data_IF_916162867346
#
_entry.id   IF_916162867346
#
_cell.length_a   1.000
_cell.length_b   1.000
_cell.length_c   1.000
_cell.angle_alpha   90.00
_cell.angle_beta   90.00
_cell.angle_gamma   90.00
#
_symmetry.space_group_name_H-M   'P 1'
#
loop_
_entity.id
_entity.type
_entity.pdbx_description
1 polymer ?
#
# COMPACT_ATOMS: atom_id res chain seq x y z
N UNK A 1 -10.61 43.77 60.28
CA UNK A 1 -9.95 43.28 59.08
C UNK A 1 -10.73 42.35 58.23
N UNK A 2 -12.42 42.91 57.51
CA UNK A 2 -11.86 43.59 56.15
C UNK A 2 -11.94 42.23 55.42
N UNK A 3 -12.69 41.85 54.76
CA UNK A 3 -12.85 41.13 53.10
C UNK A 3 -12.88 41.67 52.42
N UNK A 4 -11.90 41.50 51.00
CA UNK A 4 -12.02 41.81 49.92
C UNK A 4 -11.32 40.07 49.66
N UNK A 5 -12.45 39.58 48.05
CA UNK A 5 -12.94 40.02 46.98
C UNK A 5 -11.38 39.97 46.63
N UNK A 6 -11.34 38.71 45.47
CA UNK A 6 -10.55 38.98 43.78
C UNK A 6 -10.72 37.73 43.07
N UNK A 7 -11.07 38.27 41.80
CA UNK A 7 -12.27 37.72 40.77
C UNK A 7 -11.66 36.47 40.11
N UNK A 8 -12.70 35.66 39.73
CA UNK A 8 -12.40 34.51 38.96
C UNK A 8 -12.43 35.00 37.47
N UNK A 9 -11.00 35.45 36.61
CA UNK A 9 -11.54 35.18 35.00
C UNK A 9 -10.85 34.07 34.61
N UNK A 10 -12.60 33.74 33.86
CA UNK A 10 -12.42 32.30 33.62
C UNK A 10 -11.47 32.90 32.27
N UNK A 11 -10.66 32.21 31.83
CA UNK A 11 -9.57 32.07 30.65
C UNK A 11 -10.38 30.94 29.22
N UNK A 12 -11.13 31.85 28.38
CA UNK A 12 -12.31 30.66 27.24
C UNK A 12 -11.30 29.36 27.00
N UNK A 13 -11.46 28.53 27.55
CA UNK A 13 -10.72 27.50 26.76
C UNK A 13 -11.40 27.39 25.10
N UNK A 14 -10.01 27.34 24.21
CA UNK A 14 -10.26 27.21 23.08
C UNK A 14 -11.01 25.99 22.42
N UNK A 15 -11.83 26.20 21.69
CA UNK A 15 -13.21 25.55 21.10
C UNK A 15 -12.45 24.64 20.24
N UNK A 16 -11.86 23.92 19.86
CA UNK A 16 -11.68 22.37 19.08
C UNK A 16 -12.14 23.18 17.67
N UNK A 17 -10.88 23.66 17.12
CA UNK A 17 -11.12 24.13 15.77
C UNK A 17 -10.21 23.52 14.70
N UNK A 18 -9.94 22.12 14.59
CA UNK A 18 -8.75 21.38 13.81
C UNK A 18 -10.15 20.48 13.47
N UNK A 19 -11.42 19.82 14.34
CA UNK A 19 -12.46 18.97 13.40
C UNK A 19 -13.93 19.63 12.65
N UNK A 20 -13.73 21.06 12.69
CA UNK A 20 -14.66 21.39 11.73
C UNK A 20 -13.73 21.94 10.26
N UNK A 21 -12.32 22.04 10.82
CA UNK A 21 -11.28 22.45 9.44
C UNK A 21 -11.37 21.25 8.47
N UNK A 22 -11.22 19.67 9.19
CA UNK A 22 -11.34 18.73 8.52
C UNK A 22 -12.60 18.43 7.90
N UNK A 23 -13.77 18.37 8.39
CA UNK A 23 -15.07 18.22 7.63
C UNK A 23 -15.05 19.71 6.96
N UNK A 24 -14.80 20.47 6.49
CA UNK A 24 -14.98 21.34 5.39
C UNK A 24 -14.40 21.31 4.06
N UNK A 25 -13.24 20.44 4.37
CA UNK A 25 -12.15 20.00 3.50
C UNK A 25 -12.66 18.67 2.48
N UNK A 26 -13.04 17.89 2.78
CA UNK A 26 -13.88 17.04 2.57
C UNK A 26 -14.95 16.93 1.71
N UNK A 27 -15.85 17.99 2.48
CA UNK A 27 -16.92 18.63 1.72
C UNK A 27 -16.82 19.39 0.38
N UNK A 28 -15.83 20.07 0.94
CA UNK A 28 -15.63 21.25 -0.17
C UNK A 28 -14.99 20.27 -1.34
N UNK A 29 -13.90 19.97 -1.15
CA UNK A 29 -12.98 18.67 -2.02
C UNK A 29 -13.89 17.64 -3.21
N UNK A 30 -14.64 17.07 -2.46
CA UNK A 30 -16.05 16.64 -2.98
C UNK A 30 -16.91 17.01 -4.41
N UNK A 31 -16.75 17.97 -4.55
CA UNK A 31 -17.28 19.04 -5.13
C UNK A 31 -16.77 19.36 -6.88
N UNK A 32 -17.20 19.56 -7.92
CA UNK A 32 -16.12 19.55 -9.14
C UNK A 32 -15.10 20.29 -9.43
N UNK A 33 -13.73 19.79 -9.79
CA UNK A 33 -12.42 20.75 -9.26
C UNK A 33 -12.39 21.65 -10.03
N UNK A 34 -12.98 22.14 -11.06
CA UNK A 34 -13.63 23.59 -11.84
C UNK A 34 -14.36 24.73 -10.72
N UNK A 35 -14.67 24.38 -9.56
CA UNK A 35 -15.98 24.70 -8.60
C UNK A 35 -14.88 26.08 -8.07
N UNK A 36 -15.05 27.46 -8.00
CA UNK A 36 -14.40 28.56 -7.79
C UNK A 36 -13.87 28.31 -6.33
N UNK A 37 -14.97 27.72 -5.11
CA UNK A 37 -14.46 27.52 -3.93
C UNK A 37 -13.39 26.46 -3.88
N UNK A 38 -13.53 25.42 -4.62
CA UNK A 38 -12.32 24.59 -4.68
C UNK A 38 -11.05 25.41 -5.28
N UNK A 39 -11.34 25.85 -6.23
CA UNK A 39 -9.54 26.44 -6.71
C UNK A 39 -9.31 27.62 -6.11
N UNK A 40 -9.90 28.28 -5.54
CA UNK A 40 -9.79 29.01 -4.55
C UNK A 40 -8.64 28.48 -2.83
N UNK A 41 -9.43 27.33 -2.92
CA UNK A 41 -8.91 26.81 -1.51
C UNK A 41 -7.56 25.94 -1.95
N UNK A 42 -7.40 25.65 -3.20
CA UNK A 42 -6.28 25.25 -3.60
C UNK A 42 -5.04 26.00 -4.05
N UNK A 43 -5.30 27.38 -4.43
CA UNK A 43 -4.09 28.20 -4.05
C UNK A 43 -4.31 28.44 -3.12
N UNK A 44 -4.92 28.85 -1.98
CA UNK A 44 -4.22 29.17 -0.74
C UNK A 44 -3.11 28.04 -0.22
N UNK A 45 -4.12 26.69 -0.05
CA UNK A 45 -3.44 25.56 0.27
C UNK A 45 -1.76 25.45 -0.62
N UNK A 46 -1.46 25.81 -1.86
CA UNK A 46 -0.44 26.03 -2.42
C UNK A 46 0.37 27.36 -2.37
N UNK A 47 -0.31 28.39 -2.23
CA UNK A 47 0.56 29.83 -1.36
C UNK A 47 1.78 29.36 -0.33
N UNK A 48 0.39 29.12 0.76
CA UNK A 48 0.83 28.73 2.28
C UNK A 48 1.60 27.42 2.35
N UNK A 49 1.73 26.63 1.24
CA UNK A 49 2.88 25.59 1.80
C UNK A 49 3.77 25.45 0.85
N UNK A 50 3.62 25.79 -0.80
CA UNK A 50 4.55 25.20 -1.41
C UNK A 50 5.65 26.77 -1.79
N UNK A 51 5.09 27.95 -0.92
CA UNK A 51 5.90 29.53 -0.99
C UNK A 51 6.48 29.64 -2.88
N UNK A 52 6.88 31.24 -2.50
CA UNK A 52 7.60 31.60 -3.93
C UNK A 52 6.71 31.95 -4.88
N UNK A 53 6.77 31.46 -6.28
CA UNK A 53 5.43 32.15 -7.21
C UNK A 53 4.41 31.42 -6.95
N UNK A 54 3.95 30.78 -6.03
CA UNK A 54 2.37 30.03 -5.77
C UNK A 54 1.69 31.12 -5.19
N UNK A 55 2.79 31.91 -4.37
CA UNK A 55 1.91 33.18 -3.25
C UNK A 55 1.43 34.39 -4.13
N UNK A 56 2.01 34.13 -5.70
CA UNK A 56 1.25 35.40 -6.81
C UNK A 56 0.50 35.24 -7.64
N UNK A 57 0.05 33.81 -7.76
CA UNK A 57 -0.87 33.20 -8.60
C UNK A 57 -2.19 33.52 -8.43
N UNK A 58 -2.82 34.03 -9.22
CA UNK A 58 -4.42 34.08 -9.25
C UNK A 58 -5.42 32.88 -9.40
N UNK A 59 -6.32 32.96 -8.64
CA UNK A 59 -7.64 31.95 -8.51
C UNK A 59 -7.27 31.50 -9.99
N UNK A 60 -7.78 31.74 -10.98
CA UNK A 60 -8.04 31.80 -12.76
C UNK A 60 -6.55 31.32 -12.89
N UNK A 61 -5.68 31.07 -12.71
CA UNK A 61 -4.39 30.88 -13.15
C UNK A 61 -3.88 29.25 -12.32
N UNK A 62 -4.91 28.66 -11.72
CA UNK A 62 -4.32 27.04 -11.08
C UNK A 62 -5.06 26.28 -12.04
N UNK A 63 -4.05 25.34 -12.14
CA UNK A 63 -4.34 23.96 -12.99
C UNK A 63 -4.46 22.78 -11.65
N UNK A 64 -5.76 22.57 -12.07
CA UNK A 64 -6.15 21.19 -11.09
C UNK A 64 -6.09 20.05 -11.82
N UNK A 65 -6.34 19.23 -11.65
CA UNK A 65 -6.74 17.72 -12.54
C UNK A 65 -7.09 16.99 -11.21
N UNK A 66 -8.11 16.33 -11.54
CA UNK A 66 -8.28 14.96 -10.57
C UNK A 66 -6.89 14.14 -11.21
N UNK A 67 -6.72 13.04 -10.10
CA UNK A 67 -6.13 11.68 -10.23
C UNK A 67 -6.44 10.76 -9.87
N UNK A 68 -6.92 9.80 -10.49
CA UNK A 68 -7.31 8.55 -10.34
C UNK A 68 -6.41 8.14 -9.27
N UNK A 69 -7.05 7.41 -7.93
CA UNK A 69 -6.28 6.53 -6.92
C UNK A 69 -7.10 6.54 -5.68
N UNK A 70 -6.60 5.72 -5.07
CA UNK A 70 -6.81 5.12 -3.44
C UNK A 70 -8.33 5.48 -3.16
N UNK A 71 -8.41 4.64 -2.14
CA UNK A 71 -9.98 4.93 -1.65
C UNK A 71 -10.40 5.76 -0.19
N UNK A 72 -9.38 6.31 0.36
CA UNK A 72 -9.13 7.02 1.36
C UNK A 72 -8.88 8.90 1.22
N UNK A 73 -8.59 8.71 0.03
CA UNK A 73 -8.06 10.19 -0.50
C UNK A 73 -8.33 10.64 -1.65
N UNK A 74 -8.89 11.83 -1.94
CA UNK A 74 -9.42 12.48 -3.17
C UNK A 74 -8.16 13.44 -3.54
N UNK A 75 -7.37 12.49 -4.82
CA UNK A 75 -6.02 13.11 -5.18
C UNK A 75 -6.03 14.07 -6.12
N UNK A 76 -5.28 15.18 -6.47
CA UNK A 76 -5.02 15.96 -7.68
C UNK A 76 -4.18 16.58 -7.74
N UNK A 77 -3.38 16.66 -9.33
CA UNK A 77 -2.46 16.84 -9.72
C UNK A 77 -2.35 18.69 -9.38
N UNK A 78 -1.82 19.18 -9.24
CA UNK A 78 -1.82 21.16 -8.98
C UNK A 78 -0.54 21.01 -9.95
N UNK A 79 -0.53 22.07 -11.06
CA UNK A 79 0.25 22.85 -11.80
C UNK A 79 0.30 24.14 -12.23
N UNK A 80 1.36 24.58 -12.03
CA UNK A 80 1.90 26.25 -12.60
C UNK A 80 1.62 26.31 -14.04
N UNK A 81 1.09 27.53 -14.84
CA UNK A 81 1.20 27.74 -16.17
C UNK A 81 2.15 27.62 -17.09
N UNK A 82 2.16 27.31 -18.15
CA UNK A 82 3.46 26.72 -18.74
C UNK A 82 4.07 28.21 -18.74
N UNK A 83 3.73 29.35 -19.00
CA UNK A 83 4.19 30.67 -19.19
C UNK A 83 4.71 31.43 -17.82
N UNK A 84 4.83 30.38 -16.90
CA UNK A 84 4.91 30.71 -15.53
C UNK A 84 6.14 30.56 -15.16
N UNK A 85 7.22 31.11 -14.82
CA UNK A 85 8.60 30.89 -14.53
C UNK A 85 8.80 30.47 -13.14
N UNK A 86 9.37 29.80 -12.20
CA UNK A 86 9.90 29.84 -10.82
C UNK A 86 10.72 30.71 -10.57
N UNK A 87 10.61 31.38 -9.63
CA UNK A 87 11.68 31.99 -9.19
C UNK A 87 12.79 31.54 -8.28
N UNK A 88 12.24 30.07 -7.59
CA UNK A 88 13.32 29.41 -6.69
C UNK A 88 13.46 28.01 -6.98
N UNK A 89 13.29 27.20 -6.02
CA UNK A 89 13.64 25.91 -6.30
C UNK A 89 12.08 24.91 -5.56
N UNK A 90 11.03 26.07 -6.11
CA UNK A 90 9.81 25.78 -5.97
C UNK A 90 9.27 24.86 -6.73
N UNK A 91 8.38 23.70 -6.69
CA UNK A 91 8.11 22.26 -7.44
C UNK A 91 7.19 23.18 -8.92
N UNK A 92 7.04 22.99 -9.55
CA UNK A 92 6.04 23.15 -11.23
C UNK A 92 4.68 22.50 -10.61
N UNK A 93 4.88 21.42 -10.43
CA UNK A 93 3.73 20.52 -10.06
C UNK A 93 3.76 19.79 -8.51
N UNK A 94 2.71 19.59 -7.88
CA UNK A 94 2.52 18.68 -6.74
C UNK A 94 1.18 18.01 -7.01
N UNK A 95 1.29 17.12 -5.74
CA UNK A 95 -0.40 16.21 -5.84
C UNK A 95 -0.59 16.51 -4.51
N UNK A 96 -1.70 17.26 -4.83
CA UNK A 96 -2.63 17.20 -3.10
C UNK A 96 -3.19 16.19 -3.18
N UNK A 97 -3.06 15.78 -1.65
CA UNK A 97 -4.18 14.60 -1.03
C UNK A 97 -5.50 15.13 -0.15
N UNK A 98 -6.19 14.97 -0.35
CA UNK A 98 -7.03 15.36 0.75
C UNK A 98 -7.79 13.95 1.61
N UNK A 99 -7.76 13.89 2.67
CA UNK A 99 -8.46 12.96 3.29
C UNK A 99 -9.78 12.68 3.83
N UNK A 100 -10.37 11.71 3.43
CA UNK A 100 -11.87 11.41 3.21
C UNK A 100 -12.45 10.42 4.38
N UNK A 101 -11.73 9.13 4.52
CA UNK A 101 -12.11 8.17 5.00
C UNK A 101 -11.32 7.59 6.47
N UNK A 102 -10.59 8.51 6.96
CA UNK A 102 -9.51 7.97 7.57
C UNK A 102 -9.71 8.30 9.35
N UNK A 103 -9.56 7.94 10.17
CA UNK A 103 -9.43 8.48 11.71
C UNK A 103 -8.39 9.10 11.91
N UNK A 104 -8.18 10.31 12.97
CA UNK A 104 -7.13 10.99 13.61
C UNK A 104 -6.04 9.68 13.54
N UNK A 105 -5.65 8.49 14.32
CA UNK A 105 -4.98 8.01 14.59
C UNK A 105 -4.17 7.50 13.07
N UNK A 106 -5.32 7.07 12.23
CA UNK A 106 -4.62 6.28 11.07
C UNK A 106 -3.61 7.67 9.90
N UNK A 107 -4.18 8.84 10.18
CA UNK A 107 -3.80 10.30 9.64
C UNK A 107 -2.37 10.55 10.19
N UNK A 108 -2.41 10.33 11.83
CA UNK A 108 -0.98 10.60 12.39
C UNK A 108 -0.06 9.27 12.11
N UNK A 109 -0.58 7.98 12.02
CA UNK A 109 0.52 7.02 11.68
C UNK A 109 1.10 7.02 10.51
N UNK A 110 -0.06 7.47 9.05
CA UNK A 110 0.80 7.39 7.75
C UNK A 110 1.38 8.69 7.49
N UNK A 111 0.95 9.76 8.07
CA UNK A 111 2.00 11.09 8.21
C UNK A 111 3.65 10.86 8.78
N UNK A 112 3.42 9.92 9.58
CA UNK A 112 4.46 9.19 10.43
C UNK A 112 5.52 8.83 9.41
N UNK A 113 4.84 7.79 8.50
CA UNK A 113 5.51 7.07 7.71
C UNK A 113 5.79 7.93 6.41
N UNK A 114 4.62 8.80 5.66
CA UNK A 114 5.03 9.54 4.64
C UNK A 114 6.27 10.71 4.88
N UNK A 115 6.11 11.27 6.08
CA UNK A 115 7.22 12.13 6.37
C UNK A 115 8.66 11.45 6.24
N UNK A 116 9.33 10.04 6.59
CA UNK A 116 10.21 9.63 7.13
C UNK A 116 10.70 8.65 5.78
N UNK A 117 9.74 8.37 4.68
CA UNK A 117 10.08 7.88 3.10
C UNK A 117 10.53 9.00 2.55
N UNK A 118 9.78 10.34 2.34
CA UNK A 118 10.07 11.10 2.06
C UNK A 118 11.62 11.55 2.49
N UNK A 119 12.17 11.57 3.59
CA UNK A 119 13.70 11.93 4.23
C UNK A 119 14.59 11.16 3.41
N UNK A 120 14.10 9.39 3.41
CA UNK A 120 14.71 8.43 3.19
C UNK A 120 15.16 8.31 1.40
N UNK A 121 14.17 8.87 0.76
CA UNK A 121 13.97 9.10 -0.79
C UNK A 121 13.12 7.68 -1.39
N UNK A 122 12.34 7.10 -0.42
CA UNK A 122 11.58 5.69 -0.54
C UNK A 122 10.14 5.83 -1.18
N UNK A 123 9.70 7.52 -1.14
CA UNK A 123 8.43 7.56 -2.18
C UNK A 123 8.86 9.40 -2.34
N UNK A 124 7.63 9.61 -2.81
CA UNK A 124 7.17 11.05 -2.90
C UNK A 124 8.16 12.01 -2.15
N UNK A 125 8.44 12.83 -2.48
CA UNK A 125 8.99 14.04 -1.19
C UNK A 125 7.71 14.87 -0.82
N UNK A 126 7.65 15.06 0.35
CA UNK A 126 6.55 15.53 1.40
C UNK A 126 6.87 16.92 1.04
N UNK A 127 6.11 17.63 0.46
CA UNK A 127 6.22 19.31 0.43
C UNK A 127 5.48 20.18 1.71
N UNK A 128 4.12 19.36 2.13
CA UNK A 128 3.44 20.51 3.44
C UNK A 128 3.06 19.60 3.42
N UNK A 129 1.67 19.82 4.98
CA UNK A 129 1.18 18.72 5.38
C UNK A 129 0.35 20.29 6.58
N UNK A 130 -0.60 19.58 6.35
CA UNK A 130 -1.92 20.46 6.98
C UNK A 130 -3.20 19.79 7.55
N UNK A 131 -3.78 19.87 8.54
CA UNK A 131 -5.34 19.69 8.77
C UNK A 131 -6.09 19.34 7.26
N UNK A 132 -6.33 17.95 7.31
CA UNK A 132 -7.05 17.65 6.26
C UNK A 132 -6.57 17.29 5.07
N UNK A 133 -5.22 17.35 4.99
CA UNK A 133 -4.10 16.55 3.86
C UNK A 133 -3.16 16.86 3.56
N UNK A 134 -2.29 16.58 2.67
CA UNK A 134 -0.60 16.99 2.33
C UNK A 134 -0.68 17.39 0.80
N UNK A 135 0.84 17.76 0.64
CA UNK A 135 1.18 18.08 -0.55
C UNK A 135 2.12 17.27 -1.17
N UNK A 136 2.31 16.71 -1.72
CA UNK A 136 3.81 15.42 -2.14
C UNK A 136 4.26 16.07 -3.49
N UNK A 137 5.74 15.52 -3.92
CA UNK A 137 5.95 15.80 -5.05
C UNK A 137 5.38 15.10 -6.00
N UNK A 138 4.87 15.63 -7.03
CA UNK A 138 3.89 14.74 -8.18
C UNK A 138 5.75 14.07 -8.99
N UNK A 139 5.88 12.94 -9.57
CA UNK A 139 6.57 12.21 -9.86
C UNK A 139 6.29 12.01 -11.67
N UNK A 140 6.61 12.18 -12.48
CA UNK A 140 6.22 12.26 -14.06
C UNK A 140 6.37 10.76 -14.15
N UNK A 141 5.47 10.06 -14.19
CA UNK A 141 5.56 8.37 -14.32
C UNK A 141 4.18 8.18 -14.87
N UNK A 142 3.99 6.58 -14.88
CA UNK A 142 2.95 5.83 -15.46
C UNK A 142 3.22 5.15 -14.34
N UNK A 143 1.81 4.05 -14.28
CA UNK A 143 2.09 2.86 -13.62
C UNK A 143 2.52 1.56 -14.52
N UNK A 144 2.99 0.34 -14.12
CA UNK A 144 3.06 -0.59 -14.61
C UNK A 144 1.82 -1.27 -15.43
N UNK A 145 1.99 -2.30 -16.77
CA UNK A 145 1.39 -2.83 -16.59
C UNK A 145 1.19 -4.05 -15.82
N UNK A 146 0.58 -4.96 -16.25
CA UNK A 146 0.65 -6.55 -14.98
C UNK A 146 1.86 -7.31 -16.31
N UNK A 147 1.98 -7.54 -17.54
CA UNK A 147 3.13 -7.91 -18.18
C UNK A 147 4.43 -7.32 -18.07
N UNK A 148 4.60 -5.74 -17.52
CA UNK A 148 5.86 -4.97 -17.09
C UNK A 148 6.07 -5.51 -15.85
N UNK A 149 5.25 -5.83 -15.21
CA UNK A 149 5.16 -5.84 -13.18
C UNK A 149 6.02 -7.77 -13.45
N UNK A 150 5.57 -8.38 -14.35
CA UNK A 150 6.01 -9.61 -14.33
C UNK A 150 7.11 -10.06 -15.86
N UNK A 151 7.78 -8.66 -15.74
CA UNK A 151 9.36 -8.53 -16.62
C UNK A 151 10.53 -9.13 -15.23
N UNK A 152 11.45 -10.08 -15.43
CA UNK A 152 12.27 -10.47 -14.75
C UNK A 152 13.22 -9.04 -14.70
N UNK A 153 13.58 -8.19 -15.09
CA UNK A 153 14.26 -7.03 -14.57
C UNK A 153 13.48 -5.94 -14.24
N UNK A 154 12.26 -5.73 -13.98
CA UNK A 154 11.42 -5.24 -12.95
C UNK A 154 11.51 -5.97 -11.85
N UNK A 155 11.21 -7.02 -12.08
CA UNK A 155 11.16 -8.09 -10.37
C UNK A 155 12.75 -8.20 -9.54
N UNK A 156 13.82 -7.58 -10.02
CA UNK A 156 15.00 -7.32 -9.55
C UNK A 156 14.88 -6.42 -8.91
N UNK A 157 14.59 -5.59 -9.57
CA UNK A 157 14.32 -3.92 -9.13
C UNK A 157 13.21 -3.80 -7.79
N UNK A 158 11.73 -4.78 -7.96
CA UNK A 158 10.97 -4.52 -7.26
C UNK A 158 11.90 -5.89 -5.51
N UNK A 159 12.73 -6.19 -6.03
CA UNK A 159 13.39 -6.81 -4.90
C UNK A 159 14.17 -5.94 -4.21
N UNK A 160 14.70 -5.31 -5.01
CA UNK A 160 15.84 -4.40 -4.62
C UNK A 160 15.10 -3.11 -3.68
N UNK A 161 13.47 -2.56 -4.34
CA UNK A 161 13.12 -1.79 -3.56
C UNK A 161 12.47 -2.13 -1.77
N UNK A 162 11.98 -3.85 -1.87
CA UNK A 162 11.71 -4.21 -0.94
C UNK A 162 12.62 -4.24 0.32
N UNK A 163 13.82 -5.20 0.15
CA UNK A 163 14.85 -5.16 0.80
C UNK A 163 15.48 -3.89 1.44
N UNK A 164 15.09 -2.61 0.19
CA UNK A 164 15.54 -1.32 1.39
C UNK A 164 13.86 -0.79 2.65
N UNK A 165 12.97 -1.20 2.16
CA UNK A 165 11.70 -0.68 2.87
C UNK A 165 11.69 -1.76 4.06
N UNK A 166 12.28 -2.90 4.01
CA UNK A 166 11.84 -4.16 4.96
C UNK A 166 13.57 -3.72 5.79
N UNK A 167 14.58 -3.18 5.31
CA UNK A 167 15.60 -2.56 6.40
C UNK A 167 15.16 -1.31 7.24
N UNK A 168 13.99 -0.58 7.05
CA UNK A 168 14.11 0.90 7.74
C UNK A 168 13.23 0.13 9.23
N UNK A 169 13.55 1.35 10.01
CA UNK A 169 13.47 1.42 11.26
C UNK A 169 12.10 2.47 11.58
N UNK A 170 11.17 2.23 11.95
CA UNK A 170 9.84 3.11 11.63
C UNK A 170 9.38 3.08 13.09
N UNK A 171 9.32 4.54 13.73
CA UNK A 171 8.52 4.65 14.76
C UNK A 171 7.25 4.45 15.59
N UNK A 172 6.67 3.10 14.77
CA UNK A 172 5.30 2.91 14.66
C UNK A 172 5.11 1.26 15.52
N UNK A 173 3.93 0.73 15.73
CA UNK A 173 4.09 -0.18 16.57
C UNK A 173 4.76 -1.56 15.52
N UNK A 174 5.37 -2.05 16.30
CA UNK A 174 5.78 -3.17 16.11
C UNK A 174 5.52 -4.61 16.32
N UNK A 175 4.07 -4.69 16.89
CA UNK A 175 3.43 -5.47 16.35
C UNK A 175 2.75 -5.94 14.71
N UNK A 176 2.39 -7.11 14.62
CA UNK A 176 2.19 -7.67 13.18
C UNK A 176 0.78 -6.78 13.20
N UNK A 177 0.42 -5.75 12.21
CA UNK A 177 -0.64 -4.98 12.27
C UNK A 177 -1.78 -5.43 10.86
N UNK A 178 -1.55 -6.33 10.47
CA UNK A 178 -2.24 -6.63 9.23
C UNK A 178 -3.56 -7.45 9.37
N UNK A 179 -3.05 -8.06 10.05
CA UNK A 179 -3.99 -9.75 10.75
C UNK A 179 -4.85 -8.42 11.62
N UNK A 180 -4.63 -7.97 12.53
CA UNK A 180 -5.48 -6.69 13.25
C UNK A 180 -6.76 -6.31 11.92
N UNK A 181 -5.97 -5.27 11.25
CA UNK A 181 -6.90 -4.89 10.40
C UNK A 181 -8.22 -5.77 9.58
N UNK A 182 -7.87 -6.79 9.16
CA UNK A 182 -8.32 -7.97 8.91
C UNK A 182 -9.35 -8.60 9.54
N UNK A 183 -9.26 -8.97 10.82
CA UNK A 183 -10.23 -9.26 12.21
C UNK A 183 -11.04 -7.81 12.19
N UNK A 184 -10.26 -6.30 12.05
CA UNK A 184 -11.24 -5.51 12.12
C UNK A 184 -12.20 -5.80 10.61
N UNK A 185 -12.43 -6.03 9.71
CA UNK A 185 -12.92 -6.38 8.61
C UNK A 185 -14.04 -7.61 8.93
N UNK A 186 -13.30 -8.58 9.15
CA UNK A 186 -14.57 -9.73 9.85
C UNK A 186 -15.74 -9.15 10.76
N UNK A 187 -14.99 -8.02 11.81
CA UNK A 187 -16.35 -7.60 12.89
C UNK A 187 -17.25 -7.28 11.99
N UNK A 188 -16.73 -5.98 10.95
CA UNK A 188 -17.27 -5.33 10.09
C UNK A 188 -18.81 -6.13 9.21
N UNK A 189 -17.94 -7.30 9.04
CA UNK A 189 -19.04 -8.13 7.91
C UNK A 189 -19.62 -9.04 8.86
N UNK A 190 -19.73 -9.06 10.16
CA UNK A 190 -20.42 -10.17 10.97
C UNK A 190 -21.78 -8.63 11.30
N UNK A 191 -21.47 -7.85 11.14
CA UNK A 191 -22.66 -6.95 11.44
C UNK A 191 -23.86 -6.14 10.38
N UNK A 192 -23.23 -6.98 8.95
CA UNK A 192 -24.12 -7.04 7.62
C UNK A 192 -25.25 -7.94 7.39
N UNK A 193 -26.23 -7.82 6.80
CA UNK A 193 -26.99 -8.30 6.56
C UNK A 193 -26.99 -9.24 5.81
N UNK A 194 -25.87 -9.33 4.46
CA UNK A 194 -25.27 -10.44 3.68
C UNK A 194 -24.98 -11.49 4.04
N UNK A 195 -24.38 -11.12 5.32
CA UNK A 195 -23.24 -11.79 5.84
C UNK A 195 -23.73 -12.69 7.19
N UNK A 196 -25.24 -12.82 6.91
CA UNK A 196 -26.01 -13.38 8.35
C UNK A 196 -26.48 -15.07 7.93
N UNK A 197 -25.87 -15.64 6.48
CA UNK A 197 -26.24 -16.70 6.13
C UNK A 197 -24.65 -17.19 5.68
N UNK A 198 -24.60 -18.55 5.22
CA UNK A 198 -23.88 -19.35 4.20
C UNK A 198 -23.80 -19.38 3.16
N UNK A 199 -22.91 -18.79 2.41
CA UNK A 199 -22.37 -19.31 0.80
C UNK A 199 -22.32 -20.42 0.42
N UNK A 200 -22.96 -20.94 -0.92
CA UNK A 200 -22.14 -21.96 -1.25
C UNK A 200 -20.86 -21.43 -2.26
N UNK A 201 -20.00 -21.95 -1.84
CA UNK A 201 -18.97 -21.89 -2.52
C UNK A 201 -18.41 -21.95 -4.10
N UNK A 202 -17.66 -21.02 -4.77
CA UNK A 202 -17.64 -21.19 -6.00
C UNK A 202 -16.61 -20.11 -7.00
N UNK A 203 -16.20 -20.51 -8.05
CA UNK A 203 -15.38 -19.70 -8.66
C UNK A 203 -16.04 -18.85 -10.33
N UNK A 204 -15.32 -17.85 -10.15
CA UNK A 204 -15.78 -16.78 -11.24
C UNK A 204 -14.46 -17.04 -12.42
N UNK A 205 -13.55 -17.14 -12.14
CA UNK A 205 -12.23 -17.12 -13.09
C UNK A 205 -11.07 -17.84 -12.56
N UNK A 206 -11.03 -18.33 -11.36
CA UNK A 206 -10.05 -18.88 -10.41
C UNK A 206 -10.31 -20.37 -11.38
N UNK A 207 -9.35 -21.03 -11.38
CA UNK A 207 -9.31 -22.75 -11.82
C UNK A 207 -8.13 -23.61 -11.02
N UNK A 208 -9.24 -23.92 -9.83
CA UNK A 208 -9.05 -24.69 -8.63
C UNK A 208 -9.64 -26.17 -8.69
N UNK A 209 -9.25 -27.04 -7.61
CA UNK A 209 -9.72 -28.22 -7.39
C UNK A 209 -10.75 -27.76 -6.63
N UNK A 210 -12.13 -28.17 -6.64
CA UNK A 210 -13.12 -27.74 -5.75
C UNK A 210 -12.91 -28.65 -4.51
N UNK A 211 -12.19 -29.68 -4.74
CA UNK A 211 -12.83 -30.77 -3.50
C UNK A 211 -11.27 -30.23 -2.41
N UNK A 212 -10.81 -29.12 -3.06
CA UNK A 212 -9.62 -28.72 -1.61
C UNK A 212 -10.17 -27.22 -1.03
N UNK A 213 -11.71 -26.91 -1.67
CA UNK A 213 -12.97 -25.63 -0.79
C UNK A 213 -13.53 -26.44 0.01
N UNK A 214 -13.79 -25.07 1.04
CA UNK A 214 -15.33 -25.59 1.47
C UNK A 214 -16.71 -25.84 0.91
N UNK A 215 -17.32 -26.78 1.31
CA UNK A 215 -18.49 -26.92 0.45
C UNK A 215 -19.57 -25.00 0.65
N UNK A 216 -19.20 -24.54 1.72
CA UNK A 216 -19.66 -22.89 1.97
C UNK A 216 -18.89 -22.18 2.45
N UNK A 217 -19.00 -20.96 2.58
CA UNK A 217 -17.94 -20.14 3.08
C UNK A 217 -19.17 -19.28 4.25
N UNK A 218 -18.72 -18.87 5.53
CA UNK A 218 -19.29 -17.82 6.64
C UNK A 218 -18.79 -17.40 7.06
N UNK A 219 -18.58 -16.02 7.69
CA UNK A 219 -18.09 -15.07 8.71
C UNK A 219 -17.07 -15.80 9.23
N UNK A 220 -17.72 -16.70 10.14
CA UNK A 220 -16.91 -17.50 11.22
C UNK A 220 -15.84 -18.55 10.60
N UNK A 221 -15.91 -18.95 9.42
CA UNK A 221 -15.15 -19.73 8.52
C UNK A 221 -13.60 -18.72 8.49
N UNK A 222 -14.39 -17.15 7.94
CA UNK A 222 -13.12 -16.06 7.84
C UNK A 222 -12.17 -16.06 9.37
N UNK A 223 -12.80 -16.14 10.40
CA UNK A 223 -12.23 -15.75 11.50
C UNK A 223 -11.25 -17.07 11.94
N UNK A 224 -11.39 -18.36 11.69
CA UNK A 224 -11.07 -19.77 11.95
C UNK A 224 -9.79 -19.95 11.05
N UNK A 225 -10.08 -19.36 9.68
CA UNK A 225 -8.86 -19.22 8.38
C UNK A 225 -7.69 -18.29 8.90
N UNK A 226 -8.17 -17.03 9.75
CA UNK A 226 -7.71 -16.25 9.39
C UNK A 226 -6.22 -16.95 11.15
N UNK A 227 -7.01 -17.50 12.21
CA UNK A 227 -6.27 -17.47 13.38
C UNK A 227 -5.47 -18.90 12.82
N UNK A 228 -5.69 -19.63 11.87
CA UNK A 228 -4.83 -20.99 11.64
C UNK A 228 -3.69 -19.86 11.19
N UNK A 229 -3.76 -18.70 9.70
CA UNK A 229 -2.72 -18.11 9.11
C UNK A 229 -1.83 -17.66 10.39
N UNK A 230 -2.19 -17.29 11.91
CA UNK A 230 -1.61 -16.16 12.69
C UNK A 230 -0.78 -17.38 13.34
N UNK A 231 -1.34 -19.03 13.24
CA UNK A 231 -0.15 -19.77 14.33
C UNK A 231 0.66 -20.51 13.37
N UNK A 232 0.37 -20.66 12.06
CA UNK A 232 1.67 -20.85 10.87
C UNK A 232 2.29 -19.61 10.69
N UNK A 233 1.93 -17.86 11.17
CA UNK A 233 3.35 -17.44 11.04
C UNK A 233 3.86 -17.12 11.94
N UNK A 234 3.37 -16.96 12.96
CA UNK A 234 4.11 -17.47 14.71
C UNK A 234 4.80 -18.55 14.35
N UNK A 235 4.88 -19.92 13.38
CA UNK A 235 5.71 -21.19 14.27
C UNK A 235 7.07 -20.50 12.41
N UNK A 236 6.48 -19.52 11.24
CA UNK A 236 7.52 -19.77 10.32
C UNK A 236 8.91 -19.09 10.43
N UNK A 237 9.41 -18.50 11.87
CA UNK A 237 10.75 -18.22 11.84
C UNK A 237 10.54 -16.97 10.92
N UNK A 238 9.78 -16.24 10.00
CA UNK A 238 9.68 -14.81 9.11
C UNK A 238 10.42 -13.96 10.02
N UNK A 239 11.00 -13.19 9.59
CA UNK A 239 11.06 -11.77 10.79
C UNK A 239 10.07 -10.99 10.22
N UNK A 240 9.62 -10.26 11.61
CA UNK A 240 8.87 -9.10 11.15
C UNK A 240 9.56 -7.45 10.50
N UNK A 241 9.19 -7.24 9.80
CA UNK A 241 9.98 -6.11 8.91
C UNK A 241 8.71 -4.92 9.05
N UNK A 242 9.49 -3.70 8.82
CA UNK A 242 8.59 -2.78 8.06
C UNK A 242 8.03 -3.25 6.80
N UNK A 243 6.80 -3.49 6.43
CA UNK A 243 6.28 -3.76 5.68
C UNK A 243 5.28 -2.95 4.31
N UNK A 244 5.31 -2.99 3.35
CA UNK A 244 4.07 -2.59 2.50
C UNK A 244 2.88 -2.66 2.48
N UNK A 245 3.16 -4.05 2.59
CA UNK A 245 1.85 -5.37 2.23
C UNK A 245 0.61 -4.83 1.24
N UNK A 246 0.92 -4.14 0.55
CA UNK A 246 -0.11 -3.84 -0.88
C UNK A 246 0.79 -3.71 -2.49
N UNK A 247 1.91 -4.45 -1.98
CA UNK A 247 2.82 -4.52 -3.15
C UNK A 247 2.50 -4.71 -5.15
N UNK A 248 1.48 -4.62 -5.81
CA UNK A 248 0.96 -4.57 -6.76
C UNK A 248 1.23 -3.21 -8.02
N UNK A 249 1.16 -3.62 -9.44
CA UNK A 249 1.36 -3.27 -10.55
C UNK A 249 0.54 -1.22 -10.27
N UNK A 250 -0.20 -1.06 -10.31
CA UNK A 250 -0.74 0.09 -9.52
C UNK A 250 -0.07 1.00 -8.83
N UNK A 251 0.64 0.48 -7.75
CA UNK A 251 1.55 1.12 -6.72
C UNK A 251 3.07 1.03 -7.33
N UNK A 252 3.25 0.34 -8.05
CA UNK A 252 4.98 0.79 -8.80
C UNK A 252 4.65 2.27 -9.85
N UNK A 253 4.86 2.78 -10.01
CA UNK A 253 5.40 4.15 -10.98
C UNK A 253 7.16 4.10 -11.68
N UNK A 254 6.76 3.67 -12.79
CA UNK A 254 7.61 3.89 -13.78
C UNK A 254 8.02 5.13 -14.41
N UNK A 255 8.99 5.49 -14.04
CA UNK A 255 9.62 6.87 -14.15
C UNK A 255 9.61 7.71 -15.96
N UNK A 256 8.93 8.90 -16.39
CA UNK A 256 9.17 9.18 -17.67
C UNK A 256 10.40 9.20 -18.27
N UNK A 257 10.54 8.38 -19.18
CA UNK A 257 11.67 7.98 -20.10
C UNK A 257 12.24 7.07 -19.69
N UNK A 258 12.08 6.12 -18.96
CA UNK A 258 12.21 4.99 -18.87
C UNK A 258 11.05 3.54 -19.16
N UNK A 259 11.71 2.65 -20.16
CA UNK A 259 11.13 2.00 -21.08
C UNK A 259 11.50 0.04 -20.24
N UNK A 260 10.53 -0.38 -20.62
CA UNK A 260 10.78 -1.89 -20.12
C UNK A 260 10.90 -2.85 -21.44
N UNK A 261 11.80 -3.40 -21.33
CA UNK A 261 12.31 -4.29 -22.45
C UNK A 261 13.02 -5.41 -22.00
N UNK A 262 12.61 -6.26 -22.70
CA UNK A 262 13.44 -7.67 -22.82
C UNK A 262 14.67 -8.21 -22.32
N UNK A 263 15.57 -6.92 -22.55
CA UNK A 263 17.18 -6.66 -22.27
C UNK A 263 16.93 -5.95 -21.27
N UNK A 264 16.08 -5.63 -20.56
CA UNK A 264 16.38 -4.40 -18.98
C UNK A 264 15.52 -3.62 -19.34
N UNK A 265 15.93 -2.26 -18.11
CA UNK A 265 14.98 -1.06 -18.14
C UNK A 265 15.84 0.21 -18.79
N UNK A 266 15.58 0.21 -19.92
CA UNK A 266 16.57 1.77 -20.36
C UNK A 266 15.88 2.70 -20.61
N UNK A 267 16.68 3.94 -20.29
CA UNK A 267 16.27 5.34 -20.16
C UNK A 267 17.40 6.02 -19.05
N UNK A 268 16.79 7.22 -18.83
CA UNK A 268 17.62 7.64 -17.30
C UNK A 268 18.15 6.68 -16.64
N UNK A 269 19.46 7.27 -16.36
CA UNK A 269 20.62 6.10 -15.16
C UNK A 269 21.11 7.13 -14.29
N UNK A 270 20.72 7.71 -13.62
CA UNK A 270 20.70 8.98 -12.87
C UNK A 270 19.74 8.73 -11.63
N UNK A 271 18.71 7.51 -11.61
CA UNK A 271 17.61 7.92 -10.93
C UNK A 271 16.80 6.64 -10.92
N UNK A 272 16.57 5.90 -9.95
CA UNK A 272 15.77 5.17 -9.70
C UNK A 272 14.95 4.93 -10.68
N UNK A 273 14.72 3.76 -11.83
CA UNK A 273 13.67 3.66 -12.87
C UNK A 273 12.17 3.74 -12.07
N UNK A 274 12.02 2.68 -10.88
CA UNK A 274 11.15 2.37 -10.30
C UNK A 274 10.76 3.05 -9.47
N UNK A 275 9.45 3.58 -8.63
CA UNK A 275 9.51 4.00 -7.15
C UNK A 275 7.90 3.97 -6.65
N UNK A 276 8.22 2.82 -5.79
CA UNK A 276 6.94 2.54 -4.90
C UNK A 276 6.53 3.77 -3.95
N UNK A 277 5.13 3.44 -3.97
CA UNK A 277 4.39 4.52 -4.00
C UNK A 277 3.10 3.77 -2.79
N UNK A 278 1.80 4.62 -2.54
CA UNK A 278 1.01 3.79 -1.57
C UNK A 278 1.46 3.40 -0.27
N UNK A 279 1.78 3.84 1.05
CA UNK A 279 2.04 3.02 1.92
C UNK A 279 0.99 2.88 2.80
N UNK A 280 -0.43 2.86 2.47
CA UNK A 280 -1.65 2.72 3.66
C UNK A 280 -1.69 1.55 3.96
N UNK A 281 -1.51 0.34 3.74
CA UNK A 281 -1.40 -0.81 4.44
C UNK A 281 -0.35 -1.13 4.97
N UNK A 282 0.57 -0.04 5.09
CA UNK A 282 2.47 -0.02 5.47
C UNK A 282 2.25 -0.25 6.93
N UNK A 283 3.27 -1.29 7.45
CA UNK A 283 3.01 -1.77 8.65
C UNK A 283 4.12 -2.84 9.66
N UNK A 284 4.51 -2.88 10.11
CA UNK A 284 5.12 -4.22 10.69
C UNK A 284 4.47 -5.14 10.71
N UNK A 285 5.27 -6.31 9.83
CA UNK A 285 4.49 -7.70 9.76
C UNK A 285 5.66 -8.31 9.11
N UNK A 286 5.10 -9.54 8.89
CA UNK A 286 6.29 -10.90 8.43
C UNK A 286 7.04 -10.60 6.67
N UNK A 287 8.34 -10.68 6.95
CA UNK A 287 8.75 -10.49 5.24
C UNK A 287 8.63 -11.36 4.27
N UNK A 288 7.94 -12.58 4.82
CA UNK A 288 7.40 -13.63 3.38
C UNK A 288 6.10 -13.04 3.13
N UNK A 289 5.12 -12.14 3.95
CA UNK A 289 4.22 -11.67 3.42
C UNK A 289 4.58 -11.03 2.08
N UNK A 290 5.08 -9.95 2.31
CA UNK A 290 5.36 -8.69 1.28
C UNK A 290 6.01 -9.84 0.20
N UNK A 291 7.07 -10.38 0.46
CA UNK A 291 7.76 -11.13 -0.78
C UNK A 291 7.07 -12.31 -1.35
N UNK A 292 6.03 -12.73 -1.20
CA UNK A 292 5.13 -13.88 -1.42
C UNK A 292 3.87 -12.85 -2.15
N UNK A 293 3.68 -11.58 -2.26
CA UNK A 293 2.58 -10.37 -2.24
C UNK A 293 2.63 -10.24 -3.82
N UNK A 294 4.05 -9.77 -3.71
CA UNK A 294 4.85 -9.77 -5.59
C UNK A 294 4.28 -11.18 -6.24
N UNK A 295 4.69 -11.96 -5.93
CA UNK A 295 4.44 -13.22 -7.23
C UNK A 295 2.90 -13.63 -7.18
N UNK A 296 1.75 -13.54 -6.07
CA UNK A 296 0.57 -13.45 -5.74
C UNK A 296 -0.28 -12.15 -7.13
N UNK A 297 0.46 -11.25 -7.11
CA UNK A 297 0.19 -10.35 -7.96
C UNK A 297 0.41 -10.18 -9.06
N UNK A 298 1.22 -10.68 -9.43
CA UNK A 298 1.90 -11.12 -10.61
C UNK A 298 0.92 -12.24 -11.48
N UNK A 299 0.02 -13.11 -10.41
CA UNK A 299 -1.29 -13.82 -11.08
C UNK A 299 -2.44 -12.93 -11.14
N UNK A 300 -2.65 -11.53 -11.01
CA UNK A 300 -3.61 -10.83 -11.25
C UNK A 300 -3.50 -9.64 -11.76
N UNK A 301 -4.69 -9.18 -12.31
CA UNK A 301 -4.92 -7.85 -13.11
C UNK A 301 -5.92 -7.24 -13.28
N UNK A 302 -6.36 -6.39 -12.31
CA UNK A 302 -7.08 -5.47 -11.82
C UNK A 302 -7.52 -4.46 -12.93
N UNK A 303 -7.49 -4.00 -14.15
CA UNK A 303 -7.36 -3.51 -15.12
C UNK A 303 -8.32 -3.92 -16.11
N UNK A 304 -9.00 -4.67 -16.11
CA UNK A 304 -9.86 -5.26 -16.93
C UNK A 304 -11.30 -4.60 -17.02
N UNK A 305 -11.42 -4.49 -18.76
CA UNK A 305 -12.58 -3.28 -18.73
C UNK A 305 -14.04 -4.08 -18.91
N UNK A 306 -14.07 -5.53 -18.77
CA UNK A 306 -15.66 -5.99 -18.59
C UNK A 306 -15.61 -7.32 -17.47
N UNK A 307 -16.72 -7.17 -16.85
CA UNK A 307 -17.20 -8.30 -16.16
C UNK A 307 -16.08 -9.71 -16.39
N UNK A 308 -15.80 -9.79 -15.20
CA UNK A 308 -16.19 -9.13 -13.71
C UNK A 308 -14.84 -7.85 -12.99
N UNK A 309 -14.45 -7.55 -14.19
CA UNK A 309 -13.31 -6.31 -14.47
C UNK A 309 -11.86 -6.83 -13.58
N UNK A 310 -11.65 -8.02 -13.35
CA UNK A 310 -10.37 -8.35 -12.75
C UNK A 310 -9.98 -9.43 -13.81
N UNK A 311 -8.74 -10.16 -13.82
CA UNK A 311 -8.45 -11.20 -14.74
C UNK A 311 -7.53 -11.94 -13.66
N UNK A 312 -7.55 -13.44 -13.57
CA UNK A 312 -6.72 -14.21 -12.80
C UNK A 312 -5.91 -15.52 -13.83
N UNK A 313 -4.85 -14.54 -13.67
CA UNK A 313 -3.97 -15.20 -14.71
C UNK A 313 -3.14 -16.75 -14.31
N UNK A 314 -3.06 -17.59 -13.26
CA UNK A 314 -2.66 -18.25 -12.42
C UNK A 314 -1.59 -19.33 -12.84
N UNK A 315 -1.52 -19.31 -14.21
CA UNK A 315 -0.11 -19.73 -15.06
C UNK A 315 1.35 -18.78 -14.93
N UNK A 316 1.13 -17.30 -14.94
CA UNK A 316 1.72 -16.46 -14.37
C UNK A 316 2.54 -16.29 -13.28
N UNK A 317 2.25 -17.17 -12.20
CA UNK A 317 2.85 -17.57 -11.10
C UNK A 317 4.14 -17.36 -11.06
N UNK A 318 5.57 -16.96 -10.95
CA UNK A 318 6.58 -16.63 -11.20
C UNK A 318 7.37 -17.99 -11.24
N UNK A 319 8.27 -18.19 -11.71
CA UNK A 319 9.17 -19.77 -12.25
C UNK A 319 9.63 -19.61 -11.05
N UNK A 320 10.66 -20.38 -10.77
CA UNK A 320 11.68 -20.58 -9.82
C UNK A 320 13.45 -19.54 -10.06
N UNK A 321 13.31 -20.17 -11.63
CA UNK A 321 14.32 -18.64 -12.26
C UNK A 321 14.03 -17.35 -12.14
N UNK A 322 12.62 -17.01 -12.18
CA UNK A 322 11.83 -15.79 -12.00
C UNK A 322 12.01 -15.44 -10.75
N UNK A 323 11.96 -16.37 -9.42
CA UNK A 323 11.80 -15.75 -8.15
C UNK A 323 13.02 -15.92 -7.60
N UNK A 324 14.35 -16.64 -8.17
CA UNK A 324 15.89 -16.23 -7.64
C UNK A 324 16.34 -15.03 -8.60
N UNK A 325 15.70 -14.14 -9.65
CA UNK A 325 16.38 -13.28 -9.94
C UNK A 325 15.56 -12.05 -9.00
N UNK A 326 14.59 -12.23 -8.58
CA UNK A 326 13.65 -10.96 -7.78
C UNK A 326 14.38 -11.35 -6.02
N UNK A 327 14.52 -12.66 -5.58
CA UNK A 327 15.31 -12.81 -4.29
C UNK A 327 16.76 -12.42 -4.65
N UNK A 328 17.59 -12.36 -5.88
CA UNK A 328 18.62 -11.47 -6.12
C UNK A 328 18.83 -10.36 -6.00
N UNK A 329 17.66 -9.73 -6.63
CA UNK A 329 17.67 -8.01 -6.43
C UNK A 329 17.63 -7.61 -4.54
N UNK A 330 17.10 -7.89 -3.81
CA UNK A 330 16.57 -8.47 -2.51
C UNK A 330 18.00 -8.08 -1.85
N UNK A 331 18.37 -9.78 -2.07
CA UNK A 331 19.78 -9.64 -1.17
C UNK A 331 21.13 -8.74 -1.92
N UNK A 332 21.16 -8.21 -2.93
CA UNK A 332 22.31 -7.70 -3.39
C UNK A 332 21.91 -6.09 -3.05
N UNK A 333 20.52 -5.83 -2.57
CA UNK A 333 20.62 -4.68 -1.72
C UNK A 333 20.92 -4.46 -0.06
N UNK A 334 20.17 -5.75 0.35
CA UNK A 334 20.42 -5.63 1.46
C UNK A 334 22.05 -5.97 1.97
N UNK A 335 23.02 -6.42 0.90
CA UNK A 335 24.56 -6.49 1.00
C UNK A 335 24.98 -4.86 0.55
N UNK A 336 24.66 -4.15 0.13
CA UNK A 336 24.25 -2.70 0.09
C UNK A 336 24.90 -1.68 1.38
N UNK A 337 23.24 -2.31 2.01
CA UNK A 337 22.88 -1.42 3.23
C UNK A 337 23.80 -1.84 4.10
N UNK A 338 24.20 -2.99 4.04
CA UNK A 338 25.23 -3.90 5.18
C UNK A 338 26.25 -3.07 5.43
N UNK A 339 26.96 -3.35 3.77
CA UNK A 339 28.08 -2.24 3.69
C UNK A 339 28.24 -0.88 3.86
N UNK A 340 27.41 0.39 3.72
CA UNK A 340 26.75 1.22 4.13
C UNK A 340 26.78 1.24 5.53
N UNK A 341 26.46 0.29 6.41
CA UNK A 341 26.56 0.03 7.67
C UNK A 341 27.26 -0.16 8.34
N UNK A 342 28.85 -0.62 7.71
CA UNK A 342 29.79 -0.96 8.47
C UNK A 342 29.91 -2.52 8.47
N UNK A 343 29.21 -3.18 7.67
CA UNK A 343 28.89 -4.97 7.95
C UNK A 343 28.24 -5.07 8.65
N UNK A 344 27.30 -4.53 9.18
CA UNK A 344 25.98 -5.09 9.68
C UNK A 344 24.84 -5.44 8.84
N UNK A 345 24.68 -6.82 9.35
CA UNK A 345 23.86 -6.78 8.51
C UNK A 345 22.10 -6.83 9.17
N UNK A 346 21.20 -6.18 8.21
CA UNK A 346 19.93 -5.46 8.21
C UNK A 346 19.08 -6.50 8.95
N UNK A 347 18.33 -5.97 9.66
CA UNK A 347 17.00 -7.32 10.55
C UNK A 347 16.90 -8.30 9.32
N UNK A 348 16.27 -7.63 8.53
CA UNK A 348 15.38 -8.64 6.99
C UNK A 348 16.09 -9.13 6.57
N UNK A 349 17.44 -9.44 6.77
CA UNK A 349 18.23 -10.78 6.34
C UNK A 349 18.34 -11.31 7.40
N UNK A 350 19.26 -10.74 8.54
CA UNK A 350 19.68 -11.34 9.75
C UNK A 350 19.74 -13.15 9.56
N UNK A 351 18.18 -13.30 9.98
CA UNK A 351 18.01 -14.84 10.51
C UNK A 351 18.50 -16.00 8.96
N UNK A 352 19.32 -15.07 7.71
CA UNK A 352 19.14 -15.95 6.78
C UNK A 352 20.68 -16.15 6.86
N UNK A 353 21.18 -17.43 6.14
CA UNK A 353 22.27 -18.11 6.21
C UNK A 353 23.29 -17.13 5.25
N UNK A 354 24.80 -17.22 5.62
CA UNK A 354 25.86 -16.43 4.95
C UNK A 354 26.29 -16.94 3.08
N UNK A 355 25.46 -18.17 2.81
CA UNK A 355 25.84 -18.69 2.12
C UNK A 355 24.39 -18.34 1.12
N UNK A 356 24.71 -17.47 -0.10
CA UNK A 356 23.53 -17.16 -0.74
C UNK A 356 22.97 -18.21 -1.70
N UNK A 357 23.24 -19.25 -2.40
CA UNK A 357 22.16 -20.31 -2.26
C UNK A 357 20.96 -21.21 -1.42
N UNK A 358 21.81 -21.15 -0.32
CA UNK A 358 20.80 -21.11 0.82
C UNK A 358 20.09 -20.19 1.34
N UNK A 359 20.77 -18.98 1.19
CA UNK A 359 19.50 -17.88 1.74
C UNK A 359 18.76 -17.45 0.52
N UNK A 360 18.62 -18.04 -0.53
CA UNK A 360 17.92 -18.09 -1.69
C UNK A 360 16.75 -19.14 -1.79
N UNK A 361 17.37 -20.66 -1.10
CA UNK A 361 16.50 -21.89 -0.75
C UNK A 361 15.33 -21.30 0.09
N UNK A 362 16.22 -20.47 1.62
CA UNK A 362 15.56 -19.98 2.61
C UNK A 362 14.04 -18.92 2.02
N UNK A 363 14.47 -18.29 1.19
CA UNK A 363 13.21 -17.07 0.65
C UNK A 363 12.38 -17.54 -0.60
N UNK A 364 12.95 -18.82 -1.23
CA UNK A 364 11.62 -19.62 -1.95
C UNK A 364 10.62 -19.98 -1.58
N UNK A 365 11.61 -21.13 -0.07
CA UNK A 365 10.50 -21.82 0.63
C UNK A 365 9.19 -20.89 1.11
N UNK A 366 9.59 -19.46 1.70
CA UNK A 366 9.43 -18.37 2.52
C UNK A 366 7.84 -17.87 1.30
N UNK A 367 8.57 -17.42 0.47
CA UNK A 367 7.63 -17.43 -0.58
C UNK A 367 6.46 -18.40 -0.84
N UNK A 368 6.64 -19.40 -0.99
CA UNK A 368 5.55 -20.32 -1.57
C UNK A 368 4.80 -21.18 -0.33
N UNK A 369 5.47 -20.81 0.77
CA UNK A 369 4.47 -21.19 2.57
C UNK A 369 4.04 -20.02 2.88
N UNK A 370 3.66 -18.67 2.03
CA UNK A 370 3.09 -17.58 2.81
C UNK A 370 2.23 -17.52 1.62
N UNK A 371 2.06 -17.60 0.63
CA UNK A 371 1.44 -17.62 -0.34
C UNK A 371 -0.44 -17.59 -0.39
N UNK A 372 -0.73 -18.30 0.39
CA UNK A 372 -2.08 -18.74 0.97
C UNK A 372 -2.01 -17.07 1.56
N UNK A 373 -2.20 -16.73 2.53
CA UNK A 373 -2.11 -15.45 3.14
C UNK A 373 -2.90 -14.63 2.56
N UNK A 374 -2.07 -13.67 1.45
CA UNK A 374 -2.34 -12.51 0.57
C UNK A 374 -4.14 -12.87 0.31
N UNK A 375 -3.87 -14.05 -0.41
CA UNK A 375 -5.44 -14.82 -0.77
C UNK A 375 -6.48 -14.57 0.05
N UNK A 376 -6.22 -15.36 1.42
CA UNK A 376 -7.40 -14.75 2.28
C UNK A 376 -7.82 -13.05 2.64
N UNK A 377 -6.56 -12.49 3.37
CA UNK A 377 -6.49 -10.84 3.99
C UNK A 377 -7.27 -10.05 2.40
N UNK A 378 -7.09 -10.46 0.96
CA UNK A 378 -7.24 -9.39 0.17
C UNK A 378 -9.05 -10.21 -0.25
N UNK A 379 -9.28 -11.14 0.12
CA UNK A 379 -10.39 -12.27 -0.14
C UNK A 379 -11.80 -11.88 0.51
N UNK A 380 -11.39 -10.95 2.41
CA UNK A 380 -12.17 -10.57 3.10
C UNK A 380 -12.40 -9.13 3.06
N UNK A 381 -11.25 -8.40 2.71
CA UNK A 381 -11.09 -7.35 2.00
C UNK A 381 -12.12 -6.73 1.21
N UNK A 382 -12.23 -7.97 -0.47
CA UNK A 382 -13.11 -7.74 -1.26
C UNK A 382 -14.80 -7.81 -0.98
N UNK A 383 -15.06 -8.76 0.08
CA UNK A 383 -15.96 -9.18 0.54
C UNK A 383 -16.76 -7.87 1.72
N UNK A 384 -15.78 -7.15 2.08
CA UNK A 384 -16.14 -5.49 2.64
C UNK A 384 -16.51 -4.84 1.58
N UNK A 385 -15.33 -4.95 0.83
CA UNK A 385 -16.09 -3.48 -0.45
C UNK A 385 -17.01 -3.76 -1.47
N UNK A 386 -17.54 -4.94 -1.46
CA UNK A 386 -18.96 -5.00 -2.28
C UNK A 386 -19.84 -5.09 -1.47
N UNK A 387 -20.05 -4.20 -0.02
CA UNK A 387 -20.58 -4.16 0.77
C UNK A 387 -20.66 -2.31 0.90
N UNK A 388 -19.86 -1.54 0.67
CA UNK A 388 -19.86 -0.32 0.78
C UNK A 388 -20.07 0.33 -0.29
N UNK A 389 -19.09 -0.17 -1.70
CA UNK A 389 -19.23 0.22 -2.96
C UNK A 389 -19.79 -0.60 -4.33
N UNK A 390 -21.07 0.17 -5.02
CA UNK A 390 -21.61 -0.05 -6.22
C UNK A 390 -20.79 0.16 -7.07
N UNK A 391 -19.33 -0.47 -7.38
CA UNK A 391 -18.68 -0.05 -7.98
C UNK A 391 -18.54 -1.34 -9.14
N UNK A 392 -18.49 -0.82 -10.35
CA UNK A 392 -18.52 -1.68 -11.87
C UNK A 392 -17.75 -3.14 -11.01
N UNK A 393 -16.79 -3.18 -10.57
CA UNK A 393 -16.03 -3.79 -9.78
C UNK A 393 -16.86 -4.98 -9.12
N UNK A 394 -16.82 -6.40 -9.44
CA UNK A 394 -17.39 -7.56 -8.75
C UNK A 394 -16.58 -7.89 -7.84
N UNK A 395 -16.32 -7.18 -6.78
CA UNK A 395 -15.63 -7.47 -5.05
C UNK A 395 -16.32 -8.80 -4.84
N UNK A 396 -17.69 -8.96 -5.00
CA UNK A 396 -18.28 -10.48 -4.46
C UNK A 396 -17.79 -10.95 -4.79
N UNK A 397 -18.05 -11.46 -6.39
CA UNK A 397 -16.78 -12.37 -7.15
C UNK A 397 -15.30 -12.61 -6.76
N UNK A 398 -14.89 -11.46 -6.73
CA UNK A 398 -13.54 -11.42 -6.48
C UNK A 398 -13.43 -11.99 -4.93
N UNK A 399 -13.52 -11.82 -4.22
CA UNK A 399 -13.85 -12.14 -2.94
C UNK A 399 -13.76 -14.20 -3.03
N UNK A 400 -14.81 -14.48 -3.70
CA UNK A 400 -14.81 -15.85 -4.00
C UNK A 400 -13.64 -16.43 -4.70
N UNK A 401 -13.17 -16.20 -5.28
CA UNK A 401 -12.18 -16.50 -6.46
C UNK A 401 -10.64 -16.44 -5.60
N UNK A 402 -10.57 -15.47 -5.01
CA UNK A 402 -9.48 -15.39 -3.99
C UNK A 402 -9.38 -16.59 -2.74
N UNK A 403 -10.66 -16.35 -2.41
CA UNK A 403 -10.64 -17.77 -1.33
C UNK A 403 -10.43 -19.38 -1.81
N UNK A 404 -10.78 -19.18 -3.21
CA UNK A 404 -10.59 -20.66 -3.84
C UNK A 404 -9.06 -20.76 -4.04
N UNK A 405 -8.38 -19.47 -4.52
CA UNK A 405 -6.69 -20.02 -4.66
C UNK A 405 -6.22 -19.77 -3.12
N UNK A 406 -6.75 -18.99 -1.83
CA UNK A 406 -6.16 -19.71 -0.46
C UNK A 406 -6.11 -21.37 -0.25
N UNK A 407 -7.27 -21.97 -0.65
CA UNK A 407 -7.14 -23.00 -0.38
C UNK A 407 -6.61 -23.99 -1.19
N UNK A 408 -6.16 -23.03 -2.55
CA UNK A 408 -5.13 -24.35 -3.29
C UNK A 408 -3.66 -24.13 -2.63
N UNK A 409 -3.58 -22.96 -2.16
CA UNK A 409 -2.27 -23.03 -1.14
C UNK A 409 -1.81 -23.46 -0.21
N UNK A 410 -3.11 -23.17 0.84
CA UNK A 410 -3.39 -23.52 2.25
C UNK A 410 -2.42 -24.80 2.38
N UNK A 411 -2.34 -25.81 1.71
CA UNK A 411 -1.45 -27.19 2.06
C UNK A 411 -0.11 -26.96 1.95
N UNK A 412 0.60 -26.02 1.48
CA UNK A 412 2.15 -25.56 1.46
C UNK A 412 2.36 -24.80 2.67
N UNK A 413 1.12 -23.79 3.26
CA UNK A 413 1.12 -22.72 4.07
C UNK A 413 0.92 -23.62 5.65
N UNK A 414 0.47 -24.69 5.84
CA UNK A 414 0.36 -25.36 6.86
C UNK A 414 1.23 -26.43 7.51
N UNK A 415 2.32 -26.44 6.74
CA UNK A 415 3.80 -27.14 6.85
C UNK A 415 4.66 -26.34 7.86
N UNK A 416 4.09 -25.32 7.89
CA UNK A 416 4.62 -24.52 9.00
C UNK A 416 4.22 -25.29 10.56
N UNK A 417 3.38 -25.69 10.61
CA UNK A 417 3.30 -26.66 11.47
C UNK A 417 3.13 -28.14 11.95
N UNK A 418 3.39 -28.49 10.75
CA UNK A 418 3.75 -29.97 10.64
C UNK A 418 5.23 -30.67 10.60
N UNK A 419 6.14 -29.28 10.59
CA UNK A 419 8.01 -29.71 10.42
C UNK A 419 8.21 -29.19 11.65
N UNK A 420 7.24 -29.16 12.97
CA UNK A 420 7.68 -29.28 14.22
C UNK A 420 7.79 -30.41 15.13
N UNK A 421 7.35 -31.86 13.84
CA UNK A 421 7.08 -32.72 14.82
C UNK A 421 8.08 -33.92 14.74
N UNK A 422 9.25 -33.76 13.92
CA UNK A 422 10.48 -34.97 13.77
C UNK A 422 11.70 -34.26 14.84
#
# INVERSE_FOLDING_TARGET
MQRCEDSLHTVPMAVNTSCSEHKNLKELFSQPPSTAAVLERTRELCATYLGGIWETLRTDQIRLKVQEGGLNNFNFVVRLPDDVQTLDNEPRSALLRIYCNMDVNEVTVETVIVALLSQRSLGPRLLGIFPGGRLEEFIPSRILTNKEFCNPHVAYEVGRILAHVHSLDMPITRRPRLTDIVEGLIERLRRTERWTKAYKMHTTLAKVDAALCPERITVDLFAEELELVKRCFQKSGSPIVFSNNDLHEGNLLLRDGVEVTDNGLRGRKDEDPLVLIDYEYASYYYRGFDLCHYCVECCQDNTNKSWPYYNIMQRQWPTEQHQRIYIGGYLDKADEIAKAEGGKRPRCVADLPLDREAAIQRLLKEIRQFAACPQLLWAIWSFRQAEEFPLEYDFFEYGFDRMAMYYSWKPEMIRYLNECTS
#
